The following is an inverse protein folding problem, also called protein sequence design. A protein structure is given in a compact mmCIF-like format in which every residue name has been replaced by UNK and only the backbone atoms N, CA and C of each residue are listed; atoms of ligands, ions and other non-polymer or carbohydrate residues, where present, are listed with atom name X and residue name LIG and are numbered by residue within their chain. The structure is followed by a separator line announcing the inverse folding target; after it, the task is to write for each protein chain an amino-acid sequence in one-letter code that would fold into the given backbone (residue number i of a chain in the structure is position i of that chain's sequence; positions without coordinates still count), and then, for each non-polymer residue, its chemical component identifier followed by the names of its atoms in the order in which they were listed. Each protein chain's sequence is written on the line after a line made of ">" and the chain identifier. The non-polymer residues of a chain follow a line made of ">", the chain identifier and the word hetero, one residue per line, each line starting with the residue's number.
data_IF_376348408046
#
_entry.id   IF_376348408046
#
_cell.length_a   1.000
_cell.length_b   1.000
_cell.length_c   1.000
_cell.angle_alpha   90.00
_cell.angle_beta   90.00
_cell.angle_gamma   90.00
#
_symmetry.space_group_name_H-M   'P 1'
#
loop_
_entity.id
_entity.type
_entity.pdbx_description
1 polymer ?
#
# COMPACT_ATOMS: atom_id res chain seq x y z
N UNK A 1 -5.88 34.60 18.22
CA UNK A 1 -5.81 33.36 17.06
C UNK A 1 -7.25 33.44 16.28
N UNK A 2 -7.00 33.33 14.95
CA UNK A 2 -8.33 33.86 14.45
C UNK A 2 -9.52 32.58 13.89
N UNK A 3 -10.61 33.04 14.39
CA UNK A 3 -11.95 32.02 14.28
C UNK A 3 -12.27 31.97 13.02
N UNK A 4 -11.85 32.81 12.02
CA UNK A 4 -12.02 32.04 10.39
C UNK A 4 -11.02 31.25 9.96
N UNK A 5 -9.55 30.49 10.91
CA UNK A 5 -8.85 29.85 10.47
C UNK A 5 -9.69 28.44 10.89
N UNK A 6 -10.37 28.59 11.90
CA UNK A 6 -11.14 27.23 12.86
C UNK A 6 -12.73 27.32 11.73
N UNK A 7 -13.40 28.17 10.98
CA UNK A 7 -14.28 28.23 10.28
C UNK A 7 -14.09 27.55 8.74
N UNK A 8 -12.79 27.96 8.29
CA UNK A 8 -12.20 27.59 7.54
C UNK A 8 -12.21 25.89 7.47
N UNK A 9 -11.55 25.02 8.51
CA UNK A 9 -11.24 23.47 8.88
C UNK A 9 -12.72 23.14 8.89
N UNK A 10 -13.44 23.77 9.84
CA UNK A 10 -15.30 23.11 9.72
C UNK A 10 -15.90 23.01 8.15
N UNK A 11 -15.29 24.06 7.44
CA UNK A 11 -15.85 23.97 5.94
C UNK A 11 -15.19 22.48 4.97
N UNK A 12 -14.28 22.35 5.57
CA UNK A 12 -13.58 20.61 4.76
C UNK A 12 -13.99 19.66 5.71
N UNK A 13 -14.97 19.72 6.13
CA UNK A 13 -15.65 18.60 6.95
C UNK A 13 -16.39 17.70 5.91
N UNK A 14 -15.80 16.90 5.32
CA UNK A 14 -17.21 16.29 4.44
C UNK A 14 -18.14 15.90 5.69
N UNK A 15 -19.12 15.98 5.12
CA UNK A 15 -20.44 15.62 5.98
C UNK A 15 -20.84 13.98 5.40
N UNK A 16 -19.89 12.89 6.03
CA UNK A 16 -20.12 11.46 5.15
C UNK A 16 -21.64 11.09 5.18
N UNK A 17 -22.48 11.70 6.10
CA UNK A 17 -23.98 11.51 5.87
C UNK A 17 -25.00 11.82 4.62
N UNK A 18 -24.14 12.77 4.25
CA UNK A 18 -24.86 13.77 2.72
C UNK A 18 -23.97 12.90 1.90
N UNK A 19 -22.72 12.18 1.72
CA UNK A 19 -22.45 11.79 0.98
C UNK A 19 -22.57 10.62 0.29
N UNK A 20 -23.24 9.40 1.46
CA UNK A 20 -23.03 8.06 1.52
C UNK A 20 -24.01 7.54 0.56
N UNK A 21 -25.14 8.48 0.13
CA UNK A 21 -25.83 8.30 -1.03
C UNK A 21 -25.34 8.13 -2.31
N UNK A 22 -24.22 8.94 -2.42
CA UNK A 22 -23.69 8.86 -3.65
C UNK A 22 -21.97 8.37 -3.66
N UNK A 23 -21.89 7.52 -2.72
CA UNK A 23 -20.74 6.67 -2.64
C UNK A 23 -20.65 5.84 -4.33
N UNK A 24 -21.80 4.92 -3.99
CA UNK A 24 -22.12 4.06 -5.59
C UNK A 24 -21.81 4.52 -6.86
N UNK A 25 -22.40 6.36 -7.00
CA UNK A 25 -21.76 6.77 -8.23
C UNK A 25 -20.36 6.76 -8.08
N UNK A 26 -19.56 7.27 -7.43
CA UNK A 26 -18.21 7.74 -7.18
C UNK A 26 -17.80 6.67 -7.69
N UNK A 27 -18.00 5.35 -7.15
CA UNK A 27 -17.28 4.41 -7.43
C UNK A 27 -17.50 3.66 -9.15
N UNK A 28 -18.79 4.12 -9.62
CA UNK A 28 -19.05 3.66 -11.18
C UNK A 28 -18.01 4.62 -11.83
N UNK A 29 -18.01 6.16 -11.54
CA UNK A 29 -17.09 7.29 -12.19
C UNK A 29 -15.89 6.53 -12.10
N UNK A 30 -15.20 6.08 -11.17
CA UNK A 30 -13.98 5.45 -11.26
C UNK A 30 -13.52 4.61 -12.27
N UNK A 31 -14.75 3.63 -13.13
CA UNK A 31 -14.21 2.70 -14.06
C UNK A 31 -14.30 4.15 -15.33
N UNK A 32 -14.62 5.18 -15.53
CA UNK A 32 -14.78 6.12 -16.20
C UNK A 32 -13.65 6.38 -16.86
N UNK A 33 -13.17 6.53 -18.64
CA UNK A 33 -11.92 6.98 -18.98
C UNK A 33 -11.78 8.37 -18.73
N UNK A 34 -12.51 9.10 -17.55
CA UNK A 34 -12.23 10.60 -17.57
C UNK A 34 -11.80 11.28 -16.70
N UNK A 35 -11.64 12.94 -16.53
CA UNK A 35 -10.68 13.45 -15.70
C UNK A 35 -11.21 13.30 -13.93
N UNK A 36 -12.75 13.21 -14.25
CA UNK A 36 -13.39 13.43 -13.09
C UNK A 36 -13.32 12.06 -12.24
N UNK A 37 -13.07 11.22 -12.75
CA UNK A 37 -12.41 9.54 -11.85
C UNK A 37 -11.27 9.87 -10.79
N UNK A 38 -10.33 11.03 -11.18
CA UNK A 38 -9.60 11.40 -10.21
C UNK A 38 -10.16 12.29 -8.87
N UNK A 39 -11.28 12.94 -9.29
CA UNK A 39 -12.47 13.60 -8.68
C UNK A 39 -12.79 12.75 -7.12
N UNK A 40 -13.22 11.90 -7.67
CA UNK A 40 -13.67 10.54 -7.44
C UNK A 40 -13.01 9.93 -6.21
N UNK A 41 -12.01 9.83 -6.66
CA UNK A 41 -10.95 8.91 -6.38
C UNK A 41 -10.19 9.48 -5.21
N UNK A 42 -10.20 11.04 -5.26
CA UNK A 42 -10.04 11.64 -4.05
C UNK A 42 -10.97 12.27 -2.93
N UNK A 43 -12.19 11.95 -3.49
CA UNK A 43 -12.72 12.19 -2.19
C UNK A 43 -13.71 10.36 -1.53
N UNK A 44 -13.30 9.63 -2.29
CA UNK A 44 -13.26 7.81 -1.75
C UNK A 44 -12.03 8.37 -0.53
N UNK A 45 -10.65 8.55 -1.25
CA UNK A 45 -9.57 8.80 -0.70
C UNK A 45 -9.94 9.08 0.99
N UNK A 46 -10.08 10.50 0.75
CA UNK A 46 -10.21 10.84 1.95
C UNK A 46 -11.46 10.63 2.88
N UNK A 47 -12.77 9.92 2.46
CA UNK A 47 -13.30 8.98 2.81
C UNK A 47 -12.93 7.52 4.13
N UNK A 48 -11.42 7.11 3.14
CA UNK A 48 -11.24 5.74 3.08
C UNK A 48 -10.48 6.42 4.59
N UNK A 49 -9.39 7.83 4.66
CA UNK A 49 -8.39 7.99 5.63
C UNK A 49 -9.36 8.51 6.84
N UNK A 50 -10.60 9.60 7.00
CA UNK A 50 -11.38 10.18 7.90
C UNK A 50 -11.85 9.82 8.34
N UNK A 51 -13.15 8.99 8.08
CA UNK A 51 -13.86 8.35 7.98
C UNK A 51 -14.52 6.37 7.27
N UNK A 52 -13.45 5.80 7.30
CA UNK A 52 -13.77 4.72 6.71
C UNK A 52 -14.68 3.67 6.80
N UNK A 53 -15.47 3.66 7.92
CA UNK A 53 -16.28 3.17 8.73
C UNK A 53 -18.03 3.20 7.52
N UNK A 54 -17.65 4.02 6.69
CA UNK A 54 -18.75 4.83 5.68
C UNK A 54 -18.05 3.81 4.09
N UNK A 55 -17.19 3.43 4.00
CA UNK A 55 -16.79 2.82 3.09
C UNK A 55 -16.97 0.87 3.14
N UNK A 56 -17.50 0.45 4.50
CA UNK A 56 -17.14 -0.88 4.57
C UNK A 56 -18.62 -1.72 4.44
N UNK A 57 -19.75 -0.61 3.60
CA UNK A 57 -21.06 -1.66 2.65
C UNK A 57 -20.68 -1.80 1.14
N UNK A 58 -19.14 -0.98 0.83
CA UNK A 58 -19.18 -0.46 -0.43
C UNK A 58 -17.72 -2.05 -0.72
N UNK A 59 -17.15 -2.71 0.27
CA UNK A 59 -16.02 -3.47 0.16
C UNK A 59 -15.72 -4.39 -1.21
N UNK A 60 -17.07 -4.77 -1.32
CA UNK A 60 -17.25 -5.85 -2.63
C UNK A 60 -17.40 -5.03 -4.05
N UNK A 61 -17.67 -3.99 -3.76
CA UNK A 61 -18.07 -3.13 -5.16
C UNK A 61 -16.33 -2.26 -5.20
N UNK A 62 -15.71 -2.08 -4.65
CA UNK A 62 -14.55 -1.56 -4.53
C UNK A 62 -13.59 -2.68 -5.22
N UNK A 63 -13.95 -3.89 -5.16
CA UNK A 63 -13.02 -5.01 -4.93
C UNK A 63 -13.33 -5.69 -6.20
N UNK A 64 -14.69 -5.65 -6.42
CA UNK A 64 -15.15 -5.75 -8.55
C UNK A 64 -14.45 -4.68 -8.99
N UNK A 65 -13.70 -3.35 -9.00
CA UNK A 65 -12.66 -2.85 -9.78
C UNK A 65 -11.50 -3.37 -10.29
N UNK A 66 -11.16 -4.53 -9.48
CA UNK A 66 -9.71 -4.80 -9.65
C UNK A 66 -9.90 -5.46 -11.43
N UNK A 67 -8.80 -5.15 -12.25
CA UNK A 67 -8.67 -5.20 -13.94
C UNK A 67 -7.47 -4.96 -14.13
N UNK A 68 -7.37 -4.45 -15.37
CA UNK A 68 -5.91 -4.05 -16.33
C UNK A 68 -5.86 -3.08 -16.38
N UNK A 69 -6.52 -1.82 -15.44
CA UNK A 69 -6.68 -0.74 -15.67
C UNK A 69 -6.60 0.15 -14.18
N UNK A 70 -6.57 1.61 -14.06
CA UNK A 70 -6.51 2.44 -12.87
C UNK A 70 -7.07 1.72 -11.96
N UNK A 71 -8.16 1.49 -12.06
CA UNK A 71 -9.45 0.96 -11.41
C UNK A 71 -8.56 0.23 -10.34
N UNK A 72 -7.64 -0.61 -10.77
CA UNK A 72 -6.88 -1.50 -9.32
C UNK A 72 -6.16 -0.61 -8.74
N UNK A 73 -5.52 0.48 -9.57
CA UNK A 73 -5.04 1.46 -8.51
C UNK A 73 -5.71 2.26 -7.42
N UNK A 74 -6.65 2.48 -7.73
CA UNK A 74 -8.05 3.16 -6.49
C UNK A 74 -8.10 2.07 -5.91
N UNK A 75 -8.90 1.06 -6.11
CA UNK A 75 -8.89 -0.29 -5.18
C UNK A 75 -8.16 -0.26 -4.34
N UNK A 76 -7.03 -0.56 -4.81
CA UNK A 76 -5.87 -1.11 -4.18
C UNK A 76 -5.61 -0.40 -2.78
N UNK A 77 -5.34 0.78 -3.07
CA UNK A 77 -5.28 2.58 -2.39
C UNK A 77 -6.81 2.51 -1.10
N UNK A 78 -8.13 2.16 -1.67
CA UNK A 78 -8.64 2.17 -0.50
C UNK A 78 -9.24 1.33 -0.18
N UNK A 79 -8.72 0.01 -0.35
CA UNK A 79 -9.33 -1.24 0.72
C UNK A 79 -7.80 -1.39 1.36
N UNK A 80 -6.59 -0.69 0.98
CA UNK A 80 -5.47 -0.94 1.55
C UNK A 80 -5.03 -0.17 2.79
N UNK A 81 -6.30 1.20 2.75
CA UNK A 81 -6.59 1.69 3.62
C UNK A 81 -7.50 1.40 5.09
N UNK A 82 -8.30 1.26 4.25
CA UNK A 82 -9.43 0.21 4.81
C UNK A 82 -9.08 -0.77 5.90
N UNK A 83 -8.35 -1.38 5.54
CA UNK A 83 -7.15 -2.40 6.24
C UNK A 83 -6.42 -2.00 7.55
N UNK A 84 -5.91 -0.84 7.33
CA UNK A 84 -5.60 0.04 8.64
C UNK A 84 -6.44 -0.10 9.72
N UNK A 85 -7.42 0.02 9.55
CA UNK A 85 -8.88 0.31 10.75
C UNK A 85 -9.43 -1.06 10.75
N UNK A 86 -10.15 -1.79 9.52
CA UNK A 86 -11.04 -3.23 9.56
C UNK A 86 -9.93 -4.16 8.78
N UNK A 87 -8.73 -4.67 9.64
CA UNK A 87 -7.95 -5.48 8.38
C UNK A 87 -8.73 -7.17 7.68
N UNK A 88 -9.70 -7.22 8.04
CA UNK A 88 -10.53 -8.19 7.24
C UNK A 88 -11.27 -7.98 6.20
N UNK A 89 -11.59 -6.62 5.88
CA UNK A 89 -11.75 -6.12 4.64
C UNK A 89 -10.93 -6.58 3.18
N UNK A 90 -9.49 -7.02 3.44
CA UNK A 90 -8.84 -7.50 2.74
C UNK A 90 -8.47 -9.28 3.06
N UNK A 91 -8.89 -9.97 1.87
CA UNK A 91 -8.46 -11.33 1.76
C UNK A 91 -7.48 -11.61 1.03
N UNK A 92 -6.98 -13.24 0.61
CA UNK A 92 -5.87 -13.13 0.29
C UNK A 92 -6.41 -13.03 -1.55
N UNK A 93 -7.09 -12.75 -2.28
CA UNK A 93 -7.92 -12.44 -2.93
C UNK A 93 -7.42 -11.08 -3.95
N UNK A 94 -7.82 -10.12 -2.70
CA UNK A 94 -7.21 -8.68 -2.61
C UNK A 94 -5.46 -8.90 -2.98
N UNK A 95 -5.06 -9.19 -1.97
CA UNK A 95 -3.22 -9.50 -1.90
C UNK A 95 -3.30 -10.07 -2.98
N UNK A 96 -3.58 -10.88 -4.06
CA UNK A 96 -3.00 -11.46 -5.43
C UNK A 96 -3.41 -10.76 -6.15
N UNK A 97 -4.38 -10.10 -5.83
CA UNK A 97 -4.96 -9.26 -7.20
C UNK A 97 -3.59 -8.05 -7.09
N UNK A 98 -3.63 -6.98 -6.24
CA UNK A 98 -2.66 -6.22 -5.65
C UNK A 98 -1.11 -6.69 -6.06
N UNK A 99 -0.66 -7.70 -5.84
CA UNK A 99 0.69 -8.27 -6.81
C UNK A 99 0.43 -8.52 -7.83
N UNK A 100 -0.79 -8.92 -8.83
CA UNK A 100 -0.46 -9.22 -9.80
C UNK A 100 -0.21 -7.38 -11.03
N UNK A 101 -0.64 -6.43 -10.15
CA UNK A 101 -0.43 -5.43 -10.04
C UNK A 101 1.16 -4.81 -10.09
N UNK A 102 2.56 -5.76 -9.73
CA UNK A 102 3.55 -5.24 -9.89
C UNK A 102 4.27 -5.59 -11.04
N UNK A 103 3.50 -6.65 -12.36
CA UNK A 103 3.63 -6.75 -13.49
C UNK A 103 3.65 -5.53 -14.41
N UNK A 104 3.14 -4.39 -13.86
CA UNK A 104 3.13 -3.34 -14.69
C UNK A 104 3.45 -2.31 -14.08
N UNK A 105 4.81 -1.44 -14.55
CA UNK A 105 5.64 -0.60 -14.03
C UNK A 105 5.04 0.51 -13.83
N UNK A 106 4.11 1.33 -14.50
CA UNK A 106 3.33 2.12 -14.04
C UNK A 106 2.42 2.03 -12.54
N UNK A 107 2.47 1.09 -12.67
CA UNK A 107 1.48 0.24 -11.19
C UNK A 107 2.08 -0.04 -9.67
N UNK A 108 3.40 -0.78 -10.35
CA UNK A 108 4.40 -1.01 -9.17
C UNK A 108 4.49 -0.35 -7.84
N UNK A 109 4.41 0.57 -8.31
CA UNK A 109 5.11 2.08 -6.93
C UNK A 109 3.37 1.81 -5.96
N UNK A 110 1.94 1.54 -6.78
CA UNK A 110 1.20 1.97 -5.77
C UNK A 110 0.51 0.63 -5.23
N UNK A 111 0.96 -0.48 -5.98
CA UNK A 111 0.70 -1.91 -5.69
C UNK A 111 1.79 -2.25 -4.22
N UNK A 112 2.80 -1.65 -4.59
CA UNK A 112 3.97 -1.73 -2.71
C UNK A 112 3.46 -0.64 -2.09
N UNK A 113 3.06 0.38 -2.42
CA UNK A 113 2.68 1.32 -1.56
C UNK A 113 1.37 0.71 -0.95
N UNK A 114 -0.05 0.06 -1.20
CA UNK A 114 -0.58 -0.92 -0.63
C UNK A 114 -0.05 -2.15 -0.31
N UNK A 115 0.85 -3.15 -0.52
CA UNK A 115 1.16 -3.73 0.15
C UNK A 115 2.03 -3.89 1.44
N UNK A 116 2.29 -2.77 1.05
CA UNK A 116 3.20 -2.02 2.49
C UNK A 116 2.24 -1.56 3.99
N UNK A 117 1.12 -1.44 3.81
CA UNK A 117 0.13 -0.80 4.33
C UNK A 117 -0.51 -2.43 5.00
N UNK A 118 -0.87 -2.97 4.14
CA UNK A 118 -1.11 -4.31 4.53
C UNK A 118 -0.11 -5.04 5.36
N UNK A 119 0.99 -5.17 5.21
CA UNK A 119 1.90 -5.68 5.63
C UNK A 119 1.79 -5.50 7.42
N UNK A 120 1.39 -4.00 7.40
CA UNK A 120 1.24 -3.74 8.88
C UNK A 120 0.03 -4.48 9.83
N UNK A 121 -0.98 -4.62 9.53
CA UNK A 121 -1.83 -5.58 9.81
C UNK A 121 -2.66 -6.54 9.42
N UNK A 122 -1.50 -7.41 8.40
CA UNK A 122 -1.87 -8.98 7.71
C UNK A 122 -0.29 -9.26 7.02
N UNK A 123 0.89 -9.45 7.79
CA UNK A 123 2.22 -9.53 7.73
C UNK A 123 1.96 -10.76 6.90
N UNK A 124 1.38 -12.41 7.62
CA UNK A 124 1.04 -13.44 7.34
C UNK A 124 0.52 -13.59 5.78
N UNK A 125 -0.30 -12.54 5.29
CA UNK A 125 -0.73 -12.65 3.69
C UNK A 125 0.52 -12.41 2.82
N UNK A 126 1.75 -12.20 3.46
CA UNK A 126 2.52 -11.31 2.81
C UNK A 126 3.83 -12.64 2.13
N UNK A 127 3.59 -13.29 3.13
CA UNK A 127 4.81 -14.64 3.77
C UNK A 127 5.07 -15.05 2.14
N UNK A 128 4.12 -15.17 1.62
CA UNK A 128 4.66 -16.75 0.38
C UNK A 128 5.26 -15.46 -0.87
N UNK A 129 5.51 -14.21 -0.81
CA UNK A 129 5.69 -13.15 -1.69
C UNK A 129 7.32 -12.96 -1.51
N UNK A 130 8.03 -13.32 -0.12
CA UNK A 130 9.39 -12.86 0.17
C UNK A 130 10.32 -12.72 -0.56
N UNK A 131 10.06 -14.03 -1.98
CA UNK A 131 11.17 -14.13 -2.72
C UNK A 131 10.65 -13.01 -3.80
N UNK A 132 9.29 -12.52 -3.65
CA UNK A 132 9.19 -11.43 -4.88
C UNK A 132 9.70 -10.09 -4.63
N UNK A 133 9.36 -9.98 -3.05
CA UNK A 133 9.85 -8.80 -2.40
C UNK A 133 11.37 -8.18 -2.87
N UNK A 134 12.21 -9.48 -2.60
CA UNK A 134 13.74 -9.59 -2.38
C UNK A 134 13.73 -9.50 -3.75
N UNK A 135 13.73 -9.26 -4.95
CA UNK A 135 13.68 -9.11 -6.25
C UNK A 135 13.26 -7.88 -6.52
N UNK A 136 12.20 -7.47 -5.82
CA UNK A 136 11.88 -5.78 -5.90
C UNK A 136 12.78 -4.40 -5.24
N UNK A 137 13.66 -5.48 -4.54
CA UNK A 137 14.42 -4.66 -4.05
C UNK A 137 15.58 -3.72 -5.06
N UNK A 138 15.65 -4.50 -6.37
CA UNK A 138 16.18 -4.18 -7.24
C UNK A 138 15.76 -3.49 -8.27
N UNK A 139 14.50 -2.80 -8.18
CA UNK A 139 13.49 -2.26 -8.87
C UNK A 139 14.15 -0.74 -9.33
N UNK A 140 13.79 -0.14 -10.39
CA UNK A 140 14.01 1.33 -11.05
C UNK A 140 13.56 2.42 -9.87
N UNK A 141 12.57 2.00 -9.60
CA UNK A 141 12.07 2.75 -8.46
C UNK A 141 11.69 2.96 -7.05
N UNK A 142 12.97 4.07 -6.80
CA UNK A 142 13.02 3.85 -5.41
C UNK A 142 11.76 3.95 -4.35
N UNK A 143 10.38 4.08 -4.61
CA UNK A 143 9.30 3.92 -4.30
C UNK A 143 9.43 2.57 -3.89
N UNK A 144 9.35 1.81 -5.01
CA UNK A 144 9.16 0.26 -5.31
C UNK A 144 10.24 -0.13 -4.48
N UNK A 145 11.38 0.25 -4.50
CA UNK A 145 12.62 -0.45 -3.40
C UNK A 145 12.21 -0.39 -1.93
N UNK A 146 11.85 1.06 -1.63
CA UNK A 146 12.17 1.44 -0.16
C UNK A 146 10.70 0.47 0.40
N UNK A 147 9.45 0.52 0.14
CA UNK A 147 8.55 -0.22 0.51
C UNK A 147 8.71 -1.92 0.49
N UNK A 148 9.51 -2.49 -0.86
CA UNK A 148 9.91 -3.79 -0.86
C UNK A 148 10.67 -4.17 0.96
N UNK A 149 11.54 -3.00 1.03
CA UNK A 149 12.14 -3.31 2.15
C UNK A 149 11.24 -3.56 3.46
N UNK A 150 10.25 -1.88 3.29
CA UNK A 150 9.65 -1.67 4.50
C UNK A 150 8.79 -3.46 4.98
N UNK A 151 8.14 -3.98 4.15
CA UNK A 151 7.49 -5.19 4.04
C UNK A 151 8.67 -6.46 4.65
N UNK A 152 9.72 -6.36 3.91
CA UNK A 152 10.70 -7.13 3.89
C UNK A 152 11.46 -7.27 5.90
N UNK A 153 11.59 -5.96 5.92
CA UNK A 153 12.14 -5.76 7.64
C UNK A 153 10.47 -6.29 8.46
N UNK A 154 9.20 -6.23 8.27
CA UNK A 154 8.65 -7.23 9.21
C UNK A 154 8.36 -8.54 8.97
N UNK A 155 8.58 -8.87 7.37
CA UNK A 155 8.41 -10.38 7.59
C UNK A 155 9.96 -11.15 7.77
N UNK A 156 11.30 -10.62 7.82
CA UNK A 156 12.06 -11.54 8.08
C UNK A 156 12.53 -11.77 9.06
N UNK A 157 12.29 -10.89 10.35
CA UNK A 157 12.53 -11.13 11.44
C UNK A 157 11.71 -12.53 12.23
N UNK A 158 10.70 -12.70 11.27
CA UNK A 158 10.05 -14.71 11.60
C UNK A 158 10.70 -15.38 10.53
N UNK A 159 11.36 -14.85 9.48
CA UNK A 159 11.79 -16.01 8.60
C UNK A 159 12.78 -15.60 8.31
N UNK A 160 14.14 -16.01 8.67
CA UNK A 160 15.44 -15.65 9.04
C UNK A 160 16.29 -16.28 7.76
N UNK A 161 15.96 -17.59 7.47
CA UNK A 161 16.16 -18.01 6.34
C UNK A 161 16.66 -17.27 4.63
N UNK A 162 15.99 -16.41 4.80
CA UNK A 162 16.14 -15.41 3.65
C UNK A 162 16.85 -14.07 3.76
N UNK A 163 17.67 -14.10 4.87
CA UNK A 163 18.28 -13.12 5.67
C UNK A 163 19.79 -12.91 4.16
N UNK A 164 19.98 -13.73 3.86
CA UNK A 164 21.72 -14.42 3.29
C UNK A 164 21.43 -14.04 2.22
N UNK A 165 20.22 -13.77 1.41
CA UNK A 165 19.79 -13.29 0.06
C UNK A 165 20.03 -11.94 0.27
N UNK A 166 19.50 -11.26 1.19
CA UNK A 166 19.35 -9.67 0.90
C UNK A 166 21.31 -9.43 1.67
N UNK A 167 21.72 -9.89 2.17
CA UNK A 167 23.35 -10.06 2.60
C UNK A 167 24.29 -9.92 0.89
N UNK A 168 23.75 -11.28 0.08
CA UNK A 168 24.28 -11.07 -1.22
C UNK A 168 23.94 -9.64 -2.04
N UNK A 169 22.65 -9.43 -2.05
CA UNK A 169 22.46 -8.06 -2.50
C UNK A 169 23.22 -6.80 -2.45
N UNK A 170 24.02 -6.32 -0.92
CA UNK A 170 24.21 -5.58 0.03
C UNK A 170 25.73 -5.75 -0.55
N UNK A 171 26.42 -6.75 -0.72
CA UNK A 171 27.61 -7.19 -0.80
C UNK A 171 28.00 -7.15 -2.27
N UNK A 172 26.83 -6.88 -3.59
CA UNK A 172 27.24 -7.11 -4.77
C UNK A 172 27.76 -5.69 -5.36
N UNK A 173 28.99 -5.71 -5.68
CA UNK A 173 29.77 -4.73 -6.67
C UNK A 173 28.86 -4.08 -7.51
N UNK A 174 28.28 -4.99 -8.63
CA UNK A 174 27.63 -4.89 -9.83
C UNK A 174 26.62 -4.04 -9.81
N UNK A 175 25.86 -4.03 -8.36
CA UNK A 175 24.62 -3.51 -8.49
C UNK A 175 24.48 -1.75 -8.11
N UNK A 176 24.03 -1.53 -8.59
CA UNK A 176 24.02 0.24 -7.88
C UNK A 176 23.41 0.65 -6.91
N UNK A 177 24.30 1.49 -6.39
CA UNK A 177 24.77 1.42 -4.70
C UNK A 177 23.36 2.36 -4.24
N UNK A 178 22.59 2.53 -4.80
CA UNK A 178 20.75 2.56 -4.07
C UNK A 178 20.22 1.56 -4.02
N UNK A 179 20.52 0.34 -4.65
CA UNK A 179 20.07 -0.67 -4.50
C UNK A 179 20.44 -1.04 -3.31
N UNK A 180 22.30 -1.40 -3.35
CA UNK A 180 22.85 -2.13 -2.12
C UNK A 180 22.32 -0.96 -0.94
N UNK A 181 22.55 0.11 -0.95
CA UNK A 181 21.96 0.92 0.34
C UNK A 181 20.86 0.26 0.98
N UNK A 182 19.39 -0.12 -0.07
CA UNK A 182 18.56 -0.73 0.58
C UNK A 182 18.30 -2.41 1.48
N UNK A 183 19.26 -2.62 0.88
CA UNK A 183 19.49 -4.12 1.32
C UNK A 183 20.45 -4.25 2.75
N UNK A 184 21.58 -2.94 2.44
CA UNK A 184 21.87 -3.20 4.33
C UNK A 184 20.84 -1.85 5.08
N UNK A 185 20.08 -1.57 4.72
CA UNK A 185 19.30 -1.21 5.69
C UNK A 185 18.30 -2.03 6.18
N UNK A 186 18.21 -3.19 5.72
CA UNK A 186 17.92 -4.27 6.17
C UNK A 186 18.46 -5.18 6.95
N UNK A 187 19.55 -5.49 6.62
CA UNK A 187 20.45 -6.11 6.94
C UNK A 187 21.04 -5.62 8.93
N UNK A 188 20.83 -4.41 8.37
CA UNK A 188 21.95 -3.51 9.62
C UNK A 188 20.08 -3.74 10.75
N UNK A 189 19.37 -3.30 10.19
CA UNK A 189 18.10 -2.87 11.16
C UNK A 189 18.02 -5.05 12.10
N UNK A 190 18.00 -6.15 11.27
CA UNK A 190 17.73 -7.19 11.60
C UNK A 190 18.92 -7.69 12.33
N UNK A 191 20.10 -7.33 12.33
CA UNK A 191 21.27 -7.54 13.01
C UNK A 191 20.86 -6.75 14.52
N UNK A 192 20.42 -5.31 14.53
CA UNK A 192 20.61 -4.21 16.00
C UNK A 192 19.50 -5.18 16.67
N UNK A 193 18.10 -5.67 15.76
CA UNK A 193 17.20 -6.45 16.65
C UNK A 193 17.76 -7.98 17.50
N UNK A 194 18.97 -8.43 16.75
CA UNK A 194 19.72 -9.65 17.49
C UNK A 194 20.33 -9.52 18.31
N UNK A 195 20.60 -7.80 18.63
CA UNK A 195 21.73 -8.35 19.73
C UNK A 195 21.36 -7.21 20.61
N UNK A 196 20.47 -7.65 21.67
CA UNK A 196 19.66 -6.47 22.85
C UNK A 196 20.85 -5.90 23.90
N UNK A 197 22.12 -6.02 23.63
CA UNK A 197 23.61 -5.02 23.92
C UNK A 197 23.24 -3.16 23.57
N UNK A 198 22.65 -2.95 22.50
CA UNK A 198 22.70 -1.25 22.04
C UNK A 198 21.37 -1.05 22.56
#
# INVERSE_FOLDING_TARGET
>A
MDDRWLEIQRLREIDFNLIKPHIPRLIEILKEKSIVRRIAFDILLEISEKNPKVLLDYVEDLKGLFGCGYESVYSSLLLSNLALRYPDVVDREIVENIFGMLEFEEFRRYAMQSLSKICIVKPKELTNYIPRLIELIKDGDFHVRWNSAKILLNLLSKNPEYIDEIVKIAEDRNLKPSVRVVAYVIVEFLRAQSDPST
#
